data_IF_998106448044
#
_entry.id   IF_998106448044
#
_cell.length_a   1.000
_cell.length_b   1.000
_cell.length_c   1.000
_cell.angle_alpha   90.00
_cell.angle_beta   90.00
_cell.angle_gamma   90.00
#
_symmetry.space_group_name_H-M   'P 1'
#
loop_
_entity.id
_entity.type
_entity.pdbx_description
1 polymer ?
#
# COMPACT_ATOMS: atom_id res chain seq x y z
N UNK A 1 59.59 -12.83 11.47
CA UNK A 1 59.57 -13.08 10.02
C UNK A 1 57.78 -12.85 10.25
N UNK A 2 57.08 -14.32 10.47
CA UNK A 2 55.76 -14.32 9.58
C UNK A 2 54.65 -13.73 10.29
N UNK A 3 55.31 -13.12 11.54
CA UNK A 3 53.95 -12.21 12.57
C UNK A 3 53.92 -10.73 11.57
N UNK A 4 55.05 -10.46 11.65
CA UNK A 4 55.26 -8.81 10.23
C UNK A 4 54.46 -9.16 9.23
N UNK A 5 55.16 -9.93 8.82
CA UNK A 5 53.87 -9.85 7.18
C UNK A 5 52.35 -10.37 7.29
N UNK A 6 51.97 -11.31 8.47
CA UNK A 6 50.38 -11.08 8.57
C UNK A 6 50.22 -9.71 9.31
N UNK A 7 51.02 -8.92 10.12
CA UNK A 7 50.26 -7.84 10.57
C UNK A 7 50.18 -6.65 9.77
N UNK A 8 50.96 -6.76 8.58
CA UNK A 8 51.11 -5.91 7.44
C UNK A 8 49.55 -6.02 6.28
N UNK A 9 49.53 -7.19 6.30
CA UNK A 9 48.55 -7.86 5.64
C UNK A 9 47.07 -7.39 6.51
N UNK A 10 47.28 -7.72 7.41
CA UNK A 10 45.87 -7.33 8.33
C UNK A 10 45.27 -5.70 8.47
N UNK A 11 46.61 -4.80 7.86
CA UNK A 11 46.38 -3.56 8.33
C UNK A 11 46.05 -3.38 6.87
N UNK A 12 46.61 -3.63 5.40
CA UNK A 12 45.91 -3.29 4.05
C UNK A 12 44.67 -3.61 4.20
N UNK A 13 44.32 -4.79 4.64
CA UNK A 13 43.08 -5.47 4.86
C UNK A 13 42.06 -4.43 5.12
N UNK A 14 42.28 -3.85 7.03
CA UNK A 14 41.52 -3.30 7.50
C UNK A 14 41.38 -1.75 6.69
N UNK A 15 42.42 -0.96 6.12
CA UNK A 15 42.23 0.08 5.41
C UNK A 15 41.31 -0.18 4.54
N UNK A 16 41.02 -1.09 3.47
CA UNK A 16 40.43 -1.61 2.33
C UNK A 16 38.63 -1.50 2.73
N UNK A 17 38.74 -1.96 3.87
CA UNK A 17 37.32 -2.40 4.73
C UNK A 17 36.96 -0.69 5.00
N UNK A 18 37.74 -0.05 5.98
CA UNK A 18 37.76 1.26 5.91
C UNK A 18 36.86 2.10 5.43
N UNK A 19 37.76 1.94 3.89
CA UNK A 19 37.39 3.30 3.01
C UNK A 19 36.30 2.79 2.13
N UNK A 20 35.80 0.88 1.87
CA UNK A 20 34.73 0.77 1.07
C UNK A 20 33.69 1.17 1.98
N UNK A 21 33.62 0.25 3.25
CA UNK A 21 32.50 0.65 4.37
C UNK A 21 31.97 2.17 4.16
N UNK A 22 33.26 3.40 4.24
CA UNK A 22 33.22 4.70 4.17
C UNK A 22 32.24 5.43 2.92
N UNK A 23 32.76 4.74 1.77
CA UNK A 23 32.53 5.20 0.44
C UNK A 23 31.38 4.59 0.31
N UNK A 24 31.05 3.37 -0.12
CA UNK A 24 30.61 2.73 -0.55
C UNK A 24 29.01 1.89 -0.17
N UNK A 25 29.11 1.64 1.49
CA UNK A 25 28.35 1.66 2.23
C UNK A 25 28.60 -0.08 2.18
N UNK A 26 29.36 -0.98 1.54
CA UNK A 26 29.68 -2.19 1.36
C UNK A 26 31.02 -2.84 0.60
N UNK A 27 31.27 -3.64 1.15
CA UNK A 27 32.71 -4.15 1.31
C UNK A 27 32.61 -5.55 1.18
N UNK A 28 33.61 -6.05 0.25
CA UNK A 28 33.82 -7.56 -0.19
C UNK A 28 35.46 -7.69 -0.29
N UNK A 29 35.96 -8.66 0.87
CA UNK A 29 37.27 -8.77 1.08
C UNK A 29 37.42 -10.37 1.08
N UNK A 30 38.60 -10.48 0.53
CA UNK A 30 38.88 -11.68 0.61
C UNK A 30 40.06 -12.40 2.00
N UNK A 31 39.78 -12.55 2.74
CA UNK A 31 40.74 -13.03 4.12
C UNK A 31 40.42 -14.86 4.54
N UNK A 32 41.76 -15.28 4.55
CA UNK A 32 41.84 -16.73 5.28
C UNK A 32 40.87 -17.64 4.39
N UNK A 33 41.00 -17.66 2.86
CA UNK A 33 40.27 -18.58 1.66
C UNK A 33 39.35 -17.86 1.48
N UNK A 34 38.42 -17.07 2.31
CA UNK A 34 36.84 -17.03 2.30
C UNK A 34 37.08 -15.37 1.47
N UNK A 35 35.51 -15.31 1.31
CA UNK A 35 34.95 -14.34 0.69
C UNK A 35 34.29 -13.28 2.07
N UNK A 36 34.71 -12.66 2.65
CA UNK A 36 33.88 -12.07 3.39
C UNK A 36 32.81 -10.79 2.61
N UNK A 37 31.82 -10.69 2.94
CA UNK A 37 30.63 -9.38 2.26
C UNK A 37 31.02 -8.57 3.42
N UNK A 38 30.51 -8.16 3.42
CA UNK A 38 30.43 -6.72 4.68
C UNK A 38 29.64 -5.40 4.45
N UNK A 39 28.54 -5.39 5.00
CA UNK A 39 27.64 -4.13 4.27
C UNK A 39 27.10 -3.34 5.73
N UNK A 40 27.12 -2.02 5.32
CA UNK A 40 26.99 -1.20 6.59
C UNK A 40 25.12 -1.06 6.59
N UNK A 41 24.74 -1.38 7.63
CA UNK A 41 23.10 -1.68 7.86
C UNK A 41 22.50 -0.38 8.43
N UNK A 42 21.85 0.56 7.79
CA UNK A 42 21.27 1.62 8.78
C UNK A 42 20.39 1.23 9.60
N UNK A 43 20.33 1.72 10.87
CA UNK A 43 19.59 1.50 11.81
C UNK A 43 18.43 1.92 11.22
N UNK A 44 17.46 0.98 10.36
CA UNK A 44 16.46 1.58 9.79
C UNK A 44 15.43 1.56 11.26
N UNK A 45 14.27 2.90 11.43
CA UNK A 45 13.52 2.81 12.74
C UNK A 45 12.39 1.43 12.37
N UNK A 46 12.32 0.23 13.54
CA UNK A 46 11.39 -0.80 13.43
C UNK A 46 10.18 -0.45 12.72
N UNK A 47 9.83 -1.15 11.10
CA UNK A 47 8.79 -0.78 10.65
C UNK A 47 7.47 -1.07 11.01
N UNK A 48 6.56 -0.49 10.80
CA UNK A 48 4.98 -0.33 11.57
C UNK A 48 4.61 -1.74 11.74
N UNK A 49 3.61 -2.00 13.04
CA UNK A 49 3.08 -2.77 12.84
C UNK A 49 2.07 -3.37 11.69
N UNK A 50 2.08 -4.73 11.48
CA UNK A 50 0.73 -5.00 10.42
C UNK A 50 0.36 -5.87 10.55
N UNK A 51 -0.83 -5.21 10.15
CA UNK A 51 -2.51 -6.02 10.51
C UNK A 51 -3.05 -6.74 9.19
N UNK A 52 -4.05 -7.60 9.63
CA UNK A 52 -4.36 -8.62 8.62
C UNK A 52 -5.41 -7.84 7.99
N UNK A 53 -5.95 -6.35 7.92
CA UNK A 53 -6.42 -5.92 6.75
C UNK A 53 -5.97 -4.71 6.26
N UNK A 54 -4.53 -4.81 6.58
CA UNK A 54 -3.28 -4.05 5.67
C UNK A 54 -3.01 -4.78 3.96
N UNK A 55 -3.24 -3.83 3.57
CA UNK A 55 -2.74 -4.33 2.00
C UNK A 55 -1.31 -4.05 1.72
N UNK A 56 -0.51 -5.03 1.21
CA UNK A 56 0.93 -4.59 0.57
C UNK A 56 0.59 -4.71 -0.89
N UNK A 57 2.00 -3.36 -1.43
CA UNK A 57 2.01 -3.26 -2.61
C UNK A 57 3.34 -3.29 -2.86
N UNK A 58 3.67 -3.98 -4.03
CA UNK A 58 5.21 -4.09 -4.57
C UNK A 58 5.65 -2.74 -5.07
N UNK A 59 6.91 -2.13 -4.32
CA UNK A 59 7.33 -1.16 -4.69
C UNK A 59 8.23 -1.25 -6.53
N UNK A 60 7.69 -0.45 -7.01
CA UNK A 60 8.11 -0.81 -8.66
C UNK A 60 9.68 -0.99 -9.13
N UNK A 61 10.63 -0.96 -8.12
CA UNK A 61 11.67 -0.93 -8.37
C UNK A 61 12.33 -2.85 -8.40
N UNK A 62 11.26 -3.52 -8.17
CA UNK A 62 11.82 -5.19 -8.32
C UNK A 62 10.92 -5.83 -9.05
N UNK A 63 9.65 -4.77 -9.61
CA UNK A 63 9.05 -5.36 -11.27
C UNK A 63 10.12 -5.01 -12.61
N UNK A 64 11.10 -4.07 -12.48
CA UNK A 64 12.07 -3.69 -13.21
C UNK A 64 12.94 -4.55 -13.34
N UNK A 65 13.51 -5.10 -12.20
CA UNK A 65 14.87 -6.10 -12.01
C UNK A 65 14.87 -6.96 -12.98
N UNK A 66 13.99 -7.53 -13.72
CA UNK A 66 13.57 -8.81 -14.54
C UNK A 66 14.15 -7.91 -15.96
N UNK A 67 14.51 -6.58 -16.18
CA UNK A 67 15.12 -5.92 -17.71
C UNK A 67 16.51 -5.30 -16.89
N UNK A 68 16.80 -5.61 -15.56
CA UNK A 68 18.54 -4.68 -15.46
C UNK A 68 19.55 -5.91 -15.37
N UNK A 69 20.16 -5.86 -16.57
CA UNK A 69 21.32 -6.26 -17.47
C UNK A 69 22.75 -6.17 -16.62
N UNK A 70 22.20 -6.71 -14.99
CA UNK A 70 23.30 -7.19 -14.35
C UNK A 70 22.84 -8.10 -13.31
N UNK A 71 23.34 -9.30 -14.26
CA UNK A 71 23.52 -10.61 -13.81
C UNK A 71 23.18 -11.18 -12.93
N UNK A 72 21.39 -10.85 -11.85
CA UNK A 72 21.54 -11.81 -10.44
C UNK A 72 20.11 -12.76 -10.89
N UNK A 73 19.46 -13.70 -11.84
CA UNK A 73 18.82 -14.41 -11.44
C UNK A 73 18.41 -15.24 -10.44
N UNK A 74 18.99 -14.82 -9.03
CA UNK A 74 19.14 -15.44 -8.28
C UNK A 74 18.29 -14.87 -6.84
N UNK A 75 17.72 -13.71 -7.23
CA UNK A 75 17.90 -12.84 -5.90
C UNK A 75 16.20 -13.74 -5.49
N UNK A 76 14.91 -13.85 -6.15
CA UNK A 76 14.34 -15.10 -5.78
C UNK A 76 14.40 -16.19 -5.02
N UNK A 77 15.57 -16.95 -5.17
CA UNK A 77 16.20 -17.97 -4.48
C UNK A 77 16.83 -17.55 -2.90
N UNK A 78 17.15 -16.38 -2.80
CA UNK A 78 17.32 -16.17 -1.39
C UNK A 78 16.54 -15.73 -0.37
N UNK A 79 15.14 -15.19 -0.40
CA UNK A 79 14.18 -15.04 0.20
C UNK A 79 13.73 -16.61 0.78
N UNK A 80 12.84 -16.33 1.83
CA UNK A 80 12.61 -17.72 2.71
C UNK A 80 11.40 -18.07 1.81
N UNK A 81 11.13 -19.52 1.89
CA UNK A 81 10.48 -20.50 0.92
C UNK A 81 8.94 -19.39 1.48
N UNK A 82 8.27 -19.08 2.26
CA UNK A 82 7.52 -18.42 3.05
C UNK A 82 6.88 -17.12 2.06
N UNK A 83 8.27 -16.39 2.06
CA UNK A 83 7.96 -14.74 1.22
C UNK A 83 7.69 -15.51 -0.67
N UNK A 84 8.78 -16.26 -1.23
CA UNK A 84 8.42 -16.34 -1.93
C UNK A 84 6.99 -17.59 -2.54
N UNK A 85 6.22 -17.55 -1.66
CA UNK A 85 4.94 -18.29 -1.77
C UNK A 85 3.83 -17.18 -2.05
N UNK A 86 4.04 -16.28 -1.41
CA UNK A 86 3.70 -14.82 -1.00
C UNK A 86 3.09 -14.23 -2.13
N UNK A 87 4.66 -13.76 -2.53
CA UNK A 87 4.96 -12.55 -3.58
C UNK A 87 4.13 -12.78 -4.35
N UNK A 88 3.46 -13.93 -5.14
CA UNK A 88 2.57 -13.81 -6.19
C UNK A 88 1.50 -13.41 -5.94
N UNK A 89 1.00 -13.03 -4.45
CA UNK A 89 -0.21 -12.75 -3.95
C UNK A 89 -0.78 -11.18 -3.42
N UNK A 90 0.73 -10.74 -3.95
CA UNK A 90 1.07 -8.93 -3.47
C UNK A 90 0.61 -8.44 -4.94
N UNK A 91 -0.70 -8.30 -5.13
CA UNK A 91 -1.16 -7.55 -6.17
C UNK A 91 -1.78 -5.80 -5.81
N UNK A 92 -1.45 -5.41 -4.84
CA UNK A 92 -1.93 -4.46 -4.23
C UNK A 92 -3.45 -4.29 -3.98
N UNK A 93 -4.43 -5.01 -4.03
CA UNK A 93 -5.33 -5.28 -3.66
C UNK A 93 -5.70 -6.37 -2.30
N UNK A 94 -5.21 -7.27 -2.94
CA UNK A 94 -5.63 -8.29 -1.49
C UNK A 94 -4.91 -7.87 0.06
N UNK A 95 -5.73 -7.62 0.93
CA UNK A 95 -5.35 -7.57 2.84
C UNK A 95 -4.63 -8.63 2.98
N UNK A 96 -4.14 -9.20 4.02
CA UNK A 96 -2.66 -9.64 4.48
C UNK A 96 -3.72 -11.15 4.51
N UNK A 97 -4.89 -10.80 5.26
CA UNK A 97 -5.59 -12.03 5.60
C UNK A 97 -5.99 -12.96 4.86
N UNK A 98 -6.72 -12.16 3.07
CA UNK A 98 -6.66 -12.87 1.94
C UNK A 98 -5.68 -13.47 1.55
N UNK A 99 -4.44 -13.01 1.59
CA UNK A 99 -3.18 -13.35 0.79
C UNK A 99 -2.89 -14.87 1.84
N UNK A 100 -3.32 -14.84 3.09
CA UNK A 100 -2.70 -16.00 4.00
C UNK A 100 -3.79 -17.09 3.59
N UNK A 101 -4.94 -16.97 3.45
CA UNK A 101 -6.00 -17.61 2.94
C UNK A 101 -5.75 -18.40 1.39
N UNK A 102 -5.48 -17.33 0.27
CA UNK A 102 -5.24 -18.05 -1.09
C UNK A 102 -3.71 -18.71 -1.09
N UNK A 103 -2.89 -18.34 -0.51
CA UNK A 103 -1.59 -18.67 -0.58
C UNK A 103 -1.31 -20.45 0.68
N UNK A 104 -2.05 -20.58 1.21
CA UNK A 104 -2.28 -21.47 2.41
C UNK A 104 -1.08 -21.64 3.45
N UNK A 105 -1.40 -20.15 3.55
CA UNK A 105 -0.13 -20.20 4.51
C UNK A 105 -0.76 -19.32 5.95
N UNK A 106 -0.11 -19.51 7.34
CA UNK A 106 -0.55 -19.13 8.34
C UNK A 106 -0.63 -17.70 8.33
N UNK A 107 -1.54 -16.82 8.93
CA UNK A 107 -1.39 -15.60 8.72
C UNK A 107 -1.01 -14.84 9.85
N UNK A 108 0.23 -15.19 10.68
CA UNK A 108 1.38 -15.07 11.66
C UNK A 108 2.37 -14.93 10.85
N UNK A 109 2.62 -16.39 10.07
CA UNK A 109 3.94 -15.94 9.00
C UNK A 109 3.46 -15.11 7.71
N UNK A 110 2.55 -14.90 7.58
CA UNK A 110 2.19 -13.45 6.20
C UNK A 110 2.65 -12.59 6.56
N UNK A 111 2.18 -12.13 7.81
CA UNK A 111 2.53 -10.89 8.54
C UNK A 111 3.88 -10.36 8.86
N UNK A 112 4.42 -11.18 9.48
CA UNK A 112 6.39 -11.62 9.44
C UNK A 112 6.68 -11.15 8.39
N UNK A 113 6.44 -12.06 7.29
CA UNK A 113 7.04 -11.66 6.09
C UNK A 113 6.66 -11.02 5.48
N UNK A 114 5.71 -10.07 5.60
CA UNK A 114 5.32 -8.61 5.42
C UNK A 114 5.86 -7.55 5.81
N UNK A 115 6.07 -7.83 7.02
CA UNK A 115 6.80 -7.14 7.86
C UNK A 115 7.91 -6.52 7.67
N UNK A 116 8.88 -8.22 7.28
CA UNK A 116 10.09 -8.19 6.95
C UNK A 116 10.52 -7.57 5.44
N UNK A 117 9.61 -7.44 4.52
CA UNK A 117 9.77 -7.10 3.29
C UNK A 117 8.99 -5.49 2.86
N UNK A 118 8.81 -4.87 4.47
CA UNK A 118 8.34 -3.87 4.48
C UNK A 118 9.68 -2.91 5.36
N UNK A 119 10.44 -3.77 6.03
CA UNK A 119 11.86 -3.01 6.54
C UNK A 119 13.00 -3.00 5.23
N UNK A 120 12.94 -3.93 4.34
CA UNK A 120 13.75 -4.04 3.52
C UNK A 120 13.56 -2.98 2.56
N UNK A 121 12.06 -2.11 2.07
CA UNK A 121 11.48 -1.30 1.58
C UNK A 121 11.14 -2.29 0.30
N UNK A 122 10.87 -3.11 0.04
CA UNK A 122 10.51 -4.15 -0.83
C UNK A 122 8.96 -4.07 -1.52
N UNK A 123 8.28 -3.89 -0.14
CA UNK A 123 6.51 -3.78 -0.41
C UNK A 123 6.61 -2.08 0.48
N UNK A 124 5.65 -1.68 0.17
CA UNK A 124 4.71 -0.49 1.47
C UNK A 124 3.22 -1.12 1.22
N UNK A 125 2.76 -0.42 2.34
CA UNK A 125 1.54 -0.65 3.10
C UNK A 125 0.36 0.57 2.70
N UNK A 126 -1.03 0.26 2.13
CA UNK A 126 -2.24 0.90 1.95
C UNK A 126 -3.69 0.44 2.02
N UNK A 127 -4.31 1.59 2.80
CA UNK A 127 -5.60 1.17 3.13
C UNK A 127 -6.53 -0.26 2.13
N UNK A 128 -7.58 -0.98 2.19
CA UNK A 128 -8.30 -1.88 1.39
C UNK A 128 -8.85 -0.26 0.47
N UNK A 129 -8.61 -0.86 -0.55
CA UNK A 129 -9.22 0.62 -1.88
C UNK A 129 -10.73 0.11 -2.20
N UNK A 130 -11.92 1.04 -1.59
CA UNK A 130 -13.03 0.49 -2.28
C UNK A 130 -13.66 1.91 -2.80
N UNK A 131 -14.52 1.89 -3.74
CA UNK A 131 -15.28 3.03 -4.73
C UNK A 131 -15.85 3.55 -3.56
N UNK A 132 -16.48 3.24 -2.86
CA UNK A 132 -17.43 3.55 -1.09
C UNK A 132 -16.47 4.53 -0.49
N UNK A 133 -15.21 4.28 -0.46
CA UNK A 133 -14.00 5.23 0.72
C UNK A 133 -13.78 6.49 0.00
N UNK A 134 -13.97 7.32 1.44
CA UNK A 134 -13.18 8.60 1.08
C UNK A 134 -12.35 8.90 1.48
N UNK A 135 -11.73 9.96 1.29
CA UNK A 135 -9.77 10.66 1.60
C UNK A 135 -9.76 11.73 1.34
N UNK A 136 -8.74 11.88 2.28
CA UNK A 136 -9.05 13.52 3.16
C UNK A 136 -7.30 13.76 2.11
N UNK A 137 -7.48 15.18 1.79
CA UNK A 137 -5.77 15.79 1.47
C UNK A 137 -4.79 16.18 2.46
N UNK A 138 -3.91 15.90 2.39
CA UNK A 138 -2.61 16.60 3.51
C UNK A 138 -1.77 17.37 2.48
N UNK A 139 -1.47 18.18 3.87
CA UNK A 139 -0.74 19.24 3.36
C UNK A 139 0.61 18.55 2.10
N UNK A 140 0.94 17.54 2.04
CA UNK A 140 2.24 16.85 0.75
C UNK A 140 1.71 17.09 -0.33
N UNK A 141 0.29 17.88 -0.74
CA UNK A 141 -0.24 17.84 -2.63
C UNK A 141 0.72 19.11 -2.52
N UNK A 142 1.18 19.35 -2.09
CA UNK A 142 2.23 20.81 -2.33
C UNK A 142 3.28 20.34 -3.03
N UNK A 143 4.20 18.37 -2.76
CA UNK A 143 4.98 18.36 -3.25
C UNK A 143 4.27 18.29 -4.36
N UNK A 144 3.60 17.54 -5.46
CA UNK A 144 2.85 17.37 -6.93
C UNK A 144 3.11 18.25 -7.11
N UNK A 145 2.89 19.66 -7.02
CA UNK A 145 2.90 21.00 -7.61
C UNK A 145 4.55 21.54 -7.52
N UNK A 146 5.44 21.15 -6.46
CA UNK A 146 6.85 21.47 -6.43
C UNK A 146 7.29 21.79 -7.43
N UNK A 147 8.22 22.46 -8.23
CA UNK A 147 8.95 22.51 -9.71
C UNK A 147 10.36 21.52 -9.50
N UNK A 148 11.14 21.84 -8.24
CA UNK A 148 12.00 21.30 -7.42
C UNK A 148 12.11 19.85 -7.36
N UNK A 149 10.69 19.29 -6.89
CA UNK A 149 9.98 17.59 -7.06
C UNK A 149 9.45 16.96 -8.66
N UNK A 150 10.59 17.39 -9.11
CA UNK A 150 9.83 16.91 -11.12
C UNK A 150 9.79 15.72 -10.79
N UNK A 151 10.75 14.68 -10.32
CA UNK A 151 11.54 13.83 -10.37
C UNK A 151 9.65 12.84 -9.54
N UNK A 152 9.32 13.55 -8.91
CA UNK A 152 8.53 12.54 -7.88
C UNK A 152 6.86 12.91 -9.35
N UNK A 153 6.87 13.79 -9.71
CA UNK A 153 5.65 14.26 -10.41
C UNK A 153 5.45 12.90 -11.81
N UNK A 154 7.17 12.99 -12.65
CA UNK A 154 7.16 12.26 -13.05
C UNK A 154 6.76 10.72 -13.35
N UNK A 155 7.06 10.55 -11.42
CA UNK A 155 7.24 9.14 -11.22
C UNK A 155 5.97 8.67 -10.99
N UNK A 156 4.96 9.83 -10.64
CA UNK A 156 3.43 9.72 -10.17
C UNK A 156 2.80 9.49 -11.95
N UNK A 157 3.37 10.03 -12.50
CA UNK A 157 2.58 10.16 -14.20
C UNK A 157 2.45 8.96 -14.60
N UNK A 158 3.77 8.08 -14.30
CA UNK A 158 4.26 6.46 -14.77
C UNK A 158 3.45 5.47 -14.24
N UNK A 159 3.47 5.74 -12.77
CA UNK A 159 2.81 5.16 -11.76
C UNK A 159 1.19 4.96 -12.40
N UNK A 160 0.46 5.98 -12.64
CA UNK A 160 -1.10 6.23 -12.97
C UNK A 160 -1.26 5.85 -13.88
N UNK A 161 -0.54 5.76 -15.10
CA UNK A 161 -0.66 5.21 -16.26
C UNK A 161 -1.60 3.70 -16.31
N UNK A 162 -2.41 3.59 -17.22
CA UNK A 162 -2.82 2.46 -17.39
C UNK A 162 -2.19 1.32 -18.55
N UNK A 163 -1.80 -0.16 -17.92
CA UNK A 163 -1.03 -0.73 -18.84
C UNK A 163 -1.97 -1.45 -19.86
N UNK A 164 -2.00 -0.62 -20.85
CA UNK A 164 -3.03 -1.55 -22.31
C UNK A 164 -2.05 -2.85 -22.43
N UNK A 165 -3.12 -3.83 -21.95
CA UNK A 165 -2.65 -5.04 -22.61
C UNK A 165 -3.06 -4.84 -24.48
N UNK A 166 -2.74 -4.14 -25.12
CA UNK A 166 -2.82 -4.06 -26.32
C UNK A 166 -1.22 -4.11 -27.43
N UNK A 167 -0.90 -5.34 -26.96
CA UNK A 167 0.28 -5.70 -27.96
C UNK A 167 -0.37 -6.01 -29.21
N UNK A 168 -1.83 -5.58 -29.65
CA UNK A 168 -2.27 -5.76 -31.04
C UNK A 168 -3.49 -5.23 -31.44
N UNK A 169 -2.75 -3.72 -31.83
CA UNK A 169 -3.19 -2.72 -32.61
C UNK A 169 -2.01 -2.34 -33.37
N UNK A 170 -1.96 -3.29 -34.34
CA UNK A 170 -1.23 -2.68 -35.54
C UNK A 170 -1.64 -1.41 -35.84
N UNK A 171 -1.13 -0.18 -35.87
CA UNK A 171 -1.32 1.32 -36.59
C UNK A 171 -2.20 1.22 -37.75
N UNK A 172 -3.08 1.34 -37.52
CA UNK A 172 -3.67 1.84 -38.94
C UNK A 172 -3.60 3.19 -38.49
N UNK A 173 -2.57 3.86 -39.35
CA UNK A 173 -1.97 5.04 -39.69
C UNK A 173 -3.12 5.80 -40.81
N UNK A 174 -4.29 6.26 -40.16
CA UNK A 174 -5.20 7.06 -41.08
C UNK A 174 -4.91 8.46 -41.00
N UNK A 175 -4.00 9.25 -41.74
CA UNK A 175 -3.28 10.72 -41.92
C UNK A 175 -4.76 11.53 -42.36
N UNK A 176 -5.32 11.80 -41.36
CA UNK A 176 -6.43 13.07 -41.22
C UNK A 176 -7.40 13.20 -40.09
N UNK A 177 -6.72 12.60 -38.76
CA UNK A 177 -7.16 13.59 -38.05
C UNK A 177 -5.99 14.09 -37.03
N UNK A 178 -6.00 15.47 -37.12
CA UNK A 178 -5.30 16.39 -35.47
C UNK A 178 -5.82 16.57 -34.63
N UNK A 179 -6.22 15.52 -33.96
CA UNK A 179 -6.24 15.46 -32.53
C UNK A 179 -5.07 15.64 -31.93
N UNK A 180 -4.70 16.87 -31.16
CA UNK A 180 -3.68 17.00 -30.72
C UNK A 180 -4.07 16.34 -29.24
N UNK A 181 -2.56 14.97 -29.60
CA UNK A 181 -2.76 14.48 -27.94
C UNK A 181 -2.30 15.71 -26.85
N UNK A 182 -3.19 15.49 -25.66
CA UNK A 182 -3.49 16.37 -24.64
C UNK A 182 -1.87 16.69 -24.08
N UNK A 183 -0.49 17.42 -24.31
CA UNK A 183 0.30 17.89 -23.85
C UNK A 183 0.15 17.35 -22.56
N UNK A 184 1.78 16.57 -21.95
CA UNK A 184 1.82 16.59 -20.38
C UNK A 184 1.34 16.81 -19.50
N UNK A 185 1.54 18.29 -19.66
CA UNK A 185 1.47 19.19 -19.26
C UNK A 185 -0.42 19.44 -18.48
N UNK A 186 -1.30 19.61 -19.54
CA UNK A 186 -2.78 19.39 -19.74
C UNK A 186 -2.99 18.21 -18.62
N UNK A 187 -2.71 17.18 -19.33
CA UNK A 187 -3.07 16.34 -18.66
C UNK A 187 -2.63 16.16 -17.29
N UNK A 188 -1.09 16.48 -16.66
CA UNK A 188 -1.13 16.87 -15.41
C UNK A 188 -2.04 17.83 -14.47
N UNK A 189 -2.41 18.80 -15.37
CA UNK A 189 -3.29 19.92 -14.88
C UNK A 189 -4.87 19.52 -14.20
N UNK A 190 -5.28 18.44 -15.21
CA UNK A 190 -6.36 17.92 -14.88
C UNK A 190 -6.47 16.95 -13.92
N UNK A 191 -5.45 15.87 -13.83
CA UNK A 191 -5.57 14.76 -12.79
C UNK A 191 -4.89 15.27 -11.43
N UNK A 192 -4.44 16.82 -11.23
CA UNK A 192 -4.55 17.35 -10.21
C UNK A 192 -5.69 18.34 -9.80
N UNK A 193 -6.45 18.95 -10.51
CA UNK A 193 -7.91 19.32 -10.38
C UNK A 193 -8.75 18.19 -9.64
N UNK A 194 -8.83 16.97 -10.17
CA UNK A 194 -9.34 15.69 -9.78
C UNK A 194 -8.81 15.79 -8.39
N UNK A 195 -7.80 15.44 -8.31
CA UNK A 195 -7.26 15.27 -6.94
C UNK A 195 -7.49 16.00 -5.52
N UNK A 196 -7.70 17.48 -6.14
CA UNK A 196 -8.18 18.68 -5.26
C UNK A 196 -9.64 18.44 -4.84
N UNK A 197 -11.03 17.56 -5.69
CA UNK A 197 -11.85 17.23 -5.31
C UNK A 197 -12.01 16.16 -4.22
N UNK A 198 -11.01 15.20 -4.19
CA UNK A 198 -10.82 14.46 -2.49
C UNK A 198 -11.11 15.40 -1.39
N UNK A 199 -12.39 14.71 -0.60
CA UNK A 199 -12.82 15.76 0.62
C UNK A 199 -13.38 14.56 1.30
N UNK A 200 -13.74 14.83 2.97
CA UNK A 200 -14.57 14.10 3.23
C UNK A 200 -15.96 13.55 3.27
N UNK A 201 -16.31 14.39 2.36
CA UNK A 201 -17.73 13.64 2.01
C UNK A 201 -18.10 13.43 0.96
N UNK A 202 -16.50 13.42 -0.47
CA UNK A 202 -16.71 12.50 -1.44
C UNK A 202 -16.77 11.56 -1.50
N UNK A 203 -17.12 10.75 -2.07
CA UNK A 203 -16.35 9.26 -2.60
C UNK A 203 -15.38 9.01 -3.43
N UNK A 204 -14.77 7.75 -3.64
CA UNK A 204 -13.86 7.56 -5.00
C UNK A 204 -15.21 7.93 -6.06
N UNK A 205 -15.97 6.78 -5.64
CA UNK A 205 -17.03 6.75 -6.73
C UNK A 205 -17.53 7.97 -7.60
N UNK A 206 -18.00 9.30 -6.23
CA UNK A 206 -18.88 9.91 -7.20
C UNK A 206 -17.66 11.32 -7.78
N UNK A 207 -16.51 11.14 -7.78
CA UNK A 207 -15.45 11.78 -8.65
C UNK A 207 -14.91 11.29 -9.82
N UNK A 208 -15.05 9.82 -9.99
CA UNK A 208 -14.79 8.86 -11.17
C UNK A 208 -16.10 9.53 -11.68
N UNK A 209 -16.96 9.09 -11.25
CA UNK A 209 -18.65 9.20 -12.20
C UNK A 209 -18.56 11.01 -12.63
N UNK A 210 -17.76 11.86 -12.03
CA UNK A 210 -17.82 13.31 -12.48
C UNK A 210 -16.52 13.58 -13.75
N UNK A 211 -15.38 12.51 -13.23
CA UNK A 211 -14.08 13.36 -13.70
C UNK A 211 -14.27 12.04 -15.44
N UNK A 212 -14.74 10.97 -15.13
CA UNK A 212 -14.26 9.76 -16.15
C UNK A 212 -12.91 9.27 -16.36
N UNK A 213 -11.91 9.02 -15.28
CA UNK A 213 -10.85 9.21 -15.57
C UNK A 213 -9.77 8.17 -16.57
N UNK A 214 -10.59 7.25 -16.48
CA UNK A 214 -10.64 6.15 -17.33
C UNK A 214 -10.62 6.42 -18.54
N UNK A 215 -11.23 7.07 -19.43
CA UNK A 215 -12.27 7.90 -20.16
C UNK A 215 -10.90 9.10 -20.89
N UNK A 216 -11.09 9.83 -20.06
CA UNK A 216 -10.62 11.30 -20.51
C UNK A 216 -8.81 11.12 -20.19
N UNK A 217 -8.40 10.45 -18.96
CA UNK A 217 -7.13 10.52 -19.03
C UNK A 217 -6.25 9.37 -19.32
N UNK A 218 -7.20 8.20 -19.36
CA UNK A 218 -6.02 7.34 -19.70
C UNK A 218 -5.66 6.60 -18.40
N UNK A 219 -5.90 7.39 -17.31
CA UNK A 219 -5.59 7.12 -16.00
C UNK A 219 -6.31 5.29 -15.27
N UNK A 220 -5.51 4.95 -14.57
CA UNK A 220 -5.79 3.90 -13.38
C UNK A 220 -6.41 4.82 -12.15
N UNK A 221 -7.52 4.69 -11.69
CA UNK A 221 -8.05 5.30 -10.14
C UNK A 221 -7.47 4.86 -9.12
N UNK A 222 -7.10 2.99 -9.50
CA UNK A 222 -7.18 2.30 -8.05
C UNK A 222 -5.83 2.93 -7.50
N UNK A 223 -4.50 2.38 -9.20
CA UNK A 223 -3.25 3.14 -8.89
C UNK A 223 -3.25 4.54 -8.48
N UNK A 224 -3.81 5.38 -8.79
CA UNK A 224 -3.98 6.86 -8.25
C UNK A 224 -4.09 6.62 -6.92
N UNK A 225 -5.14 6.34 -6.59
CA UNK A 225 -5.40 6.62 -4.71
C UNK A 225 -4.20 6.02 -4.26
N UNK A 226 -3.86 4.61 -4.97
CA UNK A 226 -2.54 3.82 -4.08
C UNK A 226 -1.30 4.90 -3.94
N UNK A 227 -0.92 5.38 -4.67
CA UNK A 227 0.21 6.32 -5.38
C UNK A 227 0.26 7.17 -4.02
N UNK A 228 -0.69 7.99 -4.13
CA UNK A 228 -1.55 9.00 -2.73
C UNK A 228 -1.29 8.97 -1.85
N UNK A 229 -1.59 7.39 -1.52
CA UNK A 229 -1.75 7.10 0.02
C UNK A 229 -0.38 6.76 0.20
N UNK A 230 0.24 6.17 -0.27
CA UNK A 230 1.87 5.69 0.00
C UNK A 230 2.38 6.48 -0.02
N UNK A 231 2.27 7.78 -0.78
CA UNK A 231 3.24 9.52 -0.37
C UNK A 231 2.38 9.98 0.64
N UNK A 232 1.74 9.51 1.17
CA UNK A 232 0.68 10.27 2.00
C UNK A 232 -0.02 11.65 2.08
N UNK A 233 0.07 11.83 0.41
CA UNK A 233 -0.73 12.62 0.03
C UNK A 233 -2.41 12.84 -0.21
N UNK A 234 -2.98 11.61 0.19
CA UNK A 234 -4.17 10.98 1.17
C UNK A 234 -4.38 10.51 2.06
N UNK A 235 -5.41 10.75 2.54
CA UNK A 235 -5.69 9.46 3.98
C UNK A 235 -7.11 9.43 3.90
N UNK A 236 -7.03 8.22 4.35
CA UNK A 236 -8.80 7.08 4.41
C UNK A 236 -8.75 7.96 5.25
N UNK A 237 -10.54 7.80 5.11
CA UNK A 237 -11.43 8.75 6.30
C UNK A 237 -11.98 7.02 6.71
N UNK A 238 -11.61 6.50 7.91
CA UNK A 238 -12.16 6.04 8.58
C UNK A 238 -13.48 5.97 9.48
N UNK A 239 -14.27 4.59 9.17
CA UNK A 239 -15.56 4.76 9.63
C UNK A 239 -15.51 4.36 11.30
N UNK A 240 -16.26 4.62 12.47
CA UNK A 240 -16.00 3.99 13.48
C UNK A 240 -17.46 3.92 13.90
N UNK A 241 -17.70 2.54 14.10
CA UNK A 241 -18.91 2.37 14.68
C UNK A 241 -19.29 2.08 16.30
N UNK A 242 -20.25 3.18 16.59
CA UNK A 242 -20.27 3.48 18.06
C UNK A 242 -21.77 2.98 18.69
N UNK A 243 -22.13 1.96 19.47
CA UNK A 243 -23.12 1.31 20.37
C UNK A 243 -23.35 2.31 21.27
N UNK A 244 -24.66 3.28 21.45
CA UNK A 244 -25.35 3.61 22.44
C UNK A 244 -26.33 3.49 22.75
N UNK A 245 -26.29 2.48 23.85
CA UNK A 245 -27.05 2.31 25.14
C UNK A 245 -28.08 3.29 25.31
N UNK A 246 -29.42 3.39 24.99
CA UNK A 246 -30.57 4.01 25.40
C UNK A 246 -30.34 4.19 26.94
N UNK A 247 -30.28 5.18 27.76
CA UNK A 247 -30.35 5.45 29.13
C UNK A 247 -32.32 5.14 29.56
N UNK A 248 -33.10 5.25 28.64
CA UNK A 248 -34.35 4.32 29.22
C UNK A 248 -35.23 2.39 28.99
N UNK A 249 -33.98 2.05 28.67
CA UNK A 249 -33.69 0.48 28.71
C UNK A 249 -32.89 0.11 30.00
N UNK A 250 -32.82 0.75 31.13
CA UNK A 250 -31.91 0.52 32.79
C UNK A 250 -33.30 0.30 33.01
N UNK A 251 -34.70 1.02 33.24
CA UNK A 251 -35.94 1.32 33.70
C UNK A 251 -36.59 -0.34 33.65
N UNK A 252 -35.98 -1.57 33.27
CA UNK A 252 -36.87 -2.42 33.55
C UNK A 252 -38.42 -2.53 32.60
N UNK A 253 -38.53 -1.81 31.74
CA UNK A 253 -39.77 -2.14 31.19
C UNK A 253 -39.87 -3.11 29.55
N UNK A 254 -39.43 -4.10 30.03
CA UNK A 254 -39.40 -5.00 28.81
C UNK A 254 -40.47 -5.04 27.83
N UNK A 255 -40.89 -4.32 27.04
CA UNK A 255 -41.39 -4.40 25.83
C UNK A 255 -41.05 -5.44 25.16
N UNK A 256 -41.99 -6.65 24.65
CA UNK A 256 -41.29 -7.25 23.95
C UNK A 256 -42.06 -6.92 23.22
N UNK A 257 -41.59 -6.50 21.98
CA UNK A 257 -42.13 -6.55 20.51
C UNK A 257 -40.89 -7.13 19.77
N UNK A 258 -40.82 -8.33 19.96
CA UNK A 258 -40.05 -9.24 19.05
C UNK A 258 -40.42 -8.79 17.45
N UNK A 259 -39.85 -7.64 17.12
CA UNK A 259 -39.23 -7.56 15.26
C UNK A 259 -37.59 -6.72 15.35
N UNK A 260 -36.98 -7.70 14.83
CA UNK A 260 -35.91 -7.44 14.40
C UNK A 260 -34.42 -6.98 15.37
N UNK A 261 -34.33 -7.48 16.58
CA UNK A 261 -32.95 -7.02 17.22
C UNK A 261 -32.21 -8.63 17.79
N UNK A 262 -32.26 -8.96 16.66
CA UNK A 262 -31.73 -10.73 16.85
C UNK A 262 -30.38 -10.55 16.65
N UNK A 263 -29.85 -9.74 15.23
CA UNK A 263 -28.63 -9.91 14.31
C UNK A 263 -27.71 -8.66 14.83
N UNK A 264 -28.16 -7.66 15.57
CA UNK A 264 -26.70 -6.68 15.07
C UNK A 264 -25.91 -7.22 16.88
N UNK A 265 -27.07 -7.69 18.27
CA UNK A 265 -26.30 -7.75 19.37
C UNK A 265 -25.53 -8.66 19.78
N UNK A 266 -25.41 -9.25 18.67
CA UNK A 266 -24.24 -9.80 18.49
C UNK A 266 -22.51 -9.47 18.59
N UNK A 267 -22.70 -7.99 17.83
CA UNK A 267 -22.15 -7.34 16.86
C UNK A 267 -21.20 -6.27 17.99
N UNK A 268 -22.49 -5.93 18.91
CA UNK A 268 -22.74 -4.98 19.91
C UNK A 268 -20.66 -4.37 20.62
N UNK A 269 -20.09 -5.48 21.33
CA UNK A 269 -19.01 -5.30 21.42
C UNK A 269 -18.11 -4.76 20.98
N UNK A 270 -18.10 -5.07 19.58
CA UNK A 270 -17.41 -4.96 18.20
C UNK A 270 -17.57 -2.80 18.12
N UNK A 271 -18.80 -2.23 18.42
CA UNK A 271 -19.03 -1.21 18.33
C UNK A 271 -18.42 0.04 19.21
N UNK A 272 -17.64 -0.36 19.58
CA UNK A 272 -16.84 0.89 20.88
C UNK A 272 -16.53 1.72 20.34
N UNK A 273 -16.28 2.40 18.96
CA UNK A 273 -15.60 3.06 18.16
C UNK A 273 -13.81 2.95 18.56
N UNK A 274 -13.29 2.05 19.31
CA UNK A 274 -12.01 2.12 18.85
C UNK A 274 -11.50 0.93 17.59
N UNK A 275 -12.57 0.31 16.98
CA UNK A 275 -12.23 -0.67 15.65
C UNK A 275 -12.87 0.14 14.40
N UNK A 276 -12.16 0.08 13.22
CA UNK A 276 -12.96 0.89 12.11
C UNK A 276 -13.52 -0.05 11.35
N UNK A 277 -14.20 0.06 10.38
CA UNK A 277 -15.11 -0.79 8.94
C UNK A 277 -14.67 -2.25 9.02
N UNK A 278 -12.99 -1.97 8.30
CA UNK A 278 -12.07 -2.88 7.82
C UNK A 278 -11.54 -3.74 8.50
N UNK A 279 -11.81 -3.41 9.68
CA UNK A 279 -10.93 -4.12 11.16
C UNK A 279 -11.90 -5.37 11.71
N UNK A 280 -13.20 -4.77 11.68
CA UNK A 280 -14.84 -5.63 11.99
C UNK A 280 -15.15 -6.50 11.22
N UNK A 281 -14.93 -5.99 9.19
CA UNK A 281 -15.25 -7.11 8.56
C UNK A 281 -13.70 -8.16 7.89
N UNK A 282 -12.96 -7.33 8.43
CA UNK A 282 -11.75 -9.18 8.20
C UNK A 282 -11.54 -9.82 9.65
N UNK A 283 -12.68 -9.19 10.94
CA UNK A 283 -12.01 -9.82 11.97
C UNK A 283 -13.64 -10.99 12.00
N UNK A 284 -14.35 -10.52 11.60
CA UNK A 284 -15.83 -11.30 11.17
C UNK A 284 -15.99 -11.63 9.97
N UNK A 285 -15.40 -12.09 8.94
CA UNK A 285 -15.20 -12.69 7.81
C UNK A 285 -16.10 -12.14 6.46
N UNK A 286 -16.97 -10.86 6.98
CA UNK A 286 -18.24 -9.91 6.31
C UNK A 286 -17.51 -9.04 5.34
N UNK A 287 -18.44 -9.23 4.64
CA UNK A 287 -18.56 -7.99 3.83
C UNK A 287 -18.96 -6.63 4.25
N UNK A 288 -18.16 -5.26 3.66
CA UNK A 288 -18.18 -3.82 4.16
C UNK A 288 -19.80 -3.62 4.08
N UNK A 289 -20.47 -4.50 2.75
CA UNK A 289 -22.00 -4.18 2.34
C UNK A 289 -22.80 -4.45 3.35
N UNK A 290 -22.56 -5.64 3.96
CA UNK A 290 -23.15 -5.87 4.52
C UNK A 290 -23.37 -5.62 6.36
N UNK A 291 -21.72 -5.19 7.01
CA UNK A 291 -22.12 -4.66 7.92
C UNK A 291 -22.53 -3.22 7.91
N UNK A 292 -22.78 -2.31 6.89
CA UNK A 292 -23.23 -1.00 6.21
C UNK A 292 -24.80 -1.49 6.88
N UNK A 293 -25.19 -2.07 6.33
CA UNK A 293 -26.53 -2.78 5.72
C UNK A 293 -27.08 -3.10 7.13
N UNK A 294 -26.49 -4.12 8.32
CA UNK A 294 -26.41 -4.06 9.65
C UNK A 294 -26.53 -3.01 10.36
N UNK A 295 -25.32 -1.91 10.28
CA UNK A 295 -25.22 -0.24 10.99
C UNK A 295 -26.53 0.56 10.87
N UNK A 296 -27.41 0.35 9.56
CA UNK A 296 -28.09 1.43 8.99
C UNK A 296 -29.55 0.79 9.78
N UNK A 297 -29.56 -0.29 9.55
CA UNK A 297 -30.96 -0.77 10.02
C UNK A 297 -31.04 -0.64 11.82
N UNK A 298 -29.96 -0.53 12.64
CA UNK A 298 -29.92 -0.28 13.73
C UNK A 298 -29.60 1.38 14.23
N UNK A 299 -30.73 1.89 14.55
CA UNK A 299 -31.20 3.17 14.97
C UNK A 299 -30.20 3.71 16.55
N UNK A 300 -29.44 2.25 17.37
CA UNK A 300 -28.20 2.56 18.48
C UNK A 300 -27.33 3.08 17.80
N UNK A 301 -26.71 2.69 16.80
CA UNK A 301 -25.67 2.86 15.85
C UNK A 301 -25.25 4.05 15.75
N UNK A 302 -24.01 4.57 15.81
CA UNK A 302 -23.79 5.93 15.43
C UNK A 302 -22.52 5.40 14.27
N UNK A 303 -22.20 5.95 13.52
CA UNK A 303 -20.68 6.10 12.81
C UNK A 303 -19.79 7.65 13.38
N UNK A 304 -19.01 7.39 13.37
CA UNK A 304 -18.01 8.64 13.53
C UNK A 304 -16.79 8.38 12.32
N UNK A 305 -16.85 9.24 11.75
CA UNK A 305 -16.04 9.85 10.85
C UNK A 305 -14.40 10.28 11.13
N UNK A 306 -13.20 9.60 10.59
CA UNK A 306 -11.85 9.82 11.32
C UNK A 306 -10.93 10.16 9.95
#
# INVERSE_FOLDING_TARGET
MSNEQNNQALQEMLEIVFHDLNEKGECSVHALGYTLQLKVTSIAPEPPLVNDWDVPILLANIKNNEASERGTTNDKEEWDLTTQQILNYIDGIWHIKKIALEAGVDTTLVRAAIQNLLYHRVVDIVPIFLYSNSYCLTPKLKDLRDSNKLALRNEFMEFIKRKDNSENVMELIDEDNSLKAPSSETSFREIYKMICEFNNHTTVQDICVRFKPRETLNIDEVKLVQYLTMKKILRKVNKYPVYVQDANSSLGITNTDQTGHGVASEYYPMFDGTKHYDEICCQLGMSIKNLEEIIENDPNVYVIRQ
#
